data_IF_099527351295
#
_entry.id   IF_099527351295
#
_cell.length_a   1.000
_cell.length_b   1.000
_cell.length_c   1.000
_cell.angle_alpha   90.00
_cell.angle_beta   90.00
_cell.angle_gamma   90.00
#
_symmetry.space_group_name_H-M   'P 1'
#
loop_
_entity.id
_entity.type
_entity.pdbx_description
1 polymer ?
#
# COMPACT_ATOMS: atom_id res chain seq x y z
N UNK A 1 0.04 15.80 -41.04
CA UNK A 1 -0.36 14.88 -40.05
C UNK A 1 1.06 14.54 -39.10
N UNK A 2 1.47 15.43 -39.05
CA UNK A 2 2.46 15.69 -37.87
C UNK A 2 2.19 16.38 -36.65
N UNK A 3 1.71 17.35 -36.46
CA UNK A 3 1.35 17.40 -35.25
C UNK A 3 0.47 17.07 -34.56
N UNK A 4 -0.70 16.35 -34.75
CA UNK A 4 -1.98 15.61 -34.07
C UNK A 4 -0.77 14.27 -33.29
N UNK A 5 0.15 13.49 -34.05
CA UNK A 5 1.10 12.80 -33.41
C UNK A 5 1.76 13.24 -32.58
N UNK A 6 2.46 14.44 -32.01
CA UNK A 6 3.09 15.14 -31.20
C UNK A 6 2.52 15.48 -30.06
N UNK A 7 0.97 16.25 -30.18
CA UNK A 7 -0.13 16.41 -29.13
C UNK A 7 -0.38 15.06 -28.51
N UNK A 8 -0.87 13.81 -29.42
CA UNK A 8 -1.49 12.83 -28.88
C UNK A 8 0.10 12.35 -27.80
N UNK A 9 1.03 11.99 -28.29
CA UNK A 9 2.58 11.92 -27.51
C UNK A 9 2.57 12.41 -26.64
N UNK A 10 2.23 13.74 -26.47
CA UNK A 10 2.31 14.25 -25.21
C UNK A 10 1.34 14.37 -24.11
N UNK A 11 0.30 14.17 -24.60
CA UNK A 11 -1.18 13.40 -23.72
C UNK A 11 -1.00 11.88 -23.17
N UNK A 12 -0.43 11.02 -23.72
CA UNK A 12 0.04 9.68 -23.47
C UNK A 12 0.77 9.97 -22.58
N UNK A 13 2.23 10.49 -22.89
CA UNK A 13 3.39 10.92 -21.91
C UNK A 13 2.37 11.76 -20.73
N UNK A 14 1.49 12.53 -20.55
CA UNK A 14 0.94 13.06 -19.21
C UNK A 14 -0.05 12.19 -18.48
N UNK A 15 -0.72 11.04 -19.37
CA UNK A 15 -1.77 10.61 -18.42
C UNK A 15 -1.17 9.39 -17.63
N UNK A 16 0.40 9.63 -18.11
CA UNK A 16 1.20 7.94 -17.38
C UNK A 16 1.57 8.82 -16.03
N UNK A 17 1.61 9.95 -16.01
CA UNK A 17 2.62 10.86 -14.69
C UNK A 17 1.94 11.36 -13.79
N UNK A 18 1.31 11.06 -13.46
CA UNK A 18 -0.14 11.87 -12.33
C UNK A 18 -0.13 11.01 -11.52
N UNK A 19 0.31 9.50 -11.79
CA UNK A 19 0.66 8.56 -10.10
C UNK A 19 1.80 8.80 -9.11
N UNK A 20 2.66 9.77 -9.90
CA UNK A 20 3.64 9.62 -8.64
C UNK A 20 3.87 11.26 -8.36
N UNK A 21 2.64 11.78 -7.80
CA UNK A 21 3.14 12.96 -6.96
C UNK A 21 1.85 13.59 -6.50
N UNK A 22 1.65 12.30 -4.90
CA UNK A 22 1.19 12.68 -3.84
C UNK A 22 1.86 12.33 -2.58
N UNK A 23 3.06 12.39 -2.40
CA UNK A 23 4.03 11.81 -1.42
C UNK A 23 3.94 13.35 -0.29
N UNK A 24 2.72 14.39 -0.19
CA UNK A 24 2.58 15.44 0.21
C UNK A 24 2.71 15.28 2.17
N UNK A 25 2.31 13.65 2.20
CA UNK A 25 2.25 13.19 3.82
C UNK A 25 3.40 12.34 3.68
N UNK A 26 4.63 11.54 3.05
CA UNK A 26 5.10 11.27 3.11
C UNK A 26 6.63 11.46 3.24
N UNK A 27 7.25 11.22 4.42
CA UNK A 27 8.46 11.90 4.51
C UNK A 27 9.42 11.88 3.74
N UNK A 28 11.08 12.47 3.53
CA UNK A 28 11.74 12.46 2.38
C UNK A 28 12.11 11.54 1.85
N UNK A 29 11.72 10.60 0.54
CA UNK A 29 11.84 9.78 -0.24
C UNK A 29 13.31 9.64 -0.56
N UNK A 30 13.82 8.45 -0.11
CA UNK A 30 15.40 7.85 -0.37
C UNK A 30 15.65 6.53 0.48
N UNK A 31 15.50 6.57 1.60
CA UNK A 31 15.61 5.66 2.29
C UNK A 31 14.42 4.11 2.53
N UNK A 32 15.24 2.90 2.78
CA UNK A 32 14.34 1.74 2.94
C UNK A 32 13.37 2.03 4.00
N UNK A 33 12.13 1.50 3.77
CA UNK A 33 11.09 1.92 4.26
C UNK A 33 10.52 3.30 4.35
N UNK A 34 10.97 4.28 3.80
CA UNK A 34 10.25 5.59 3.26
C UNK A 34 9.06 5.14 2.45
N UNK A 35 8.62 4.59 2.17
CA UNK A 35 7.40 4.34 0.78
C UNK A 35 6.82 3.18 1.69
N UNK A 36 6.80 2.37 2.60
CA UNK A 36 6.00 1.24 3.38
C UNK A 36 5.08 2.25 4.13
N UNK A 37 3.66 2.02 3.76
CA UNK A 37 2.26 2.42 5.00
C UNK A 37 2.60 1.78 6.53
N UNK A 38 3.74 1.42 6.76
CA UNK A 38 3.50 1.04 8.36
C UNK A 38 5.05 1.54 8.76
N UNK A 39 5.03 1.87 9.95
CA UNK A 39 6.45 2.56 10.61
C UNK A 39 7.20 1.47 11.24
N UNK A 40 8.37 1.45 10.58
CA UNK A 40 9.35 0.03 10.51
C UNK A 40 10.81 1.15 11.72
N UNK A 41 10.49 1.67 11.98
CA UNK A 41 11.22 2.13 13.06
C UNK A 41 11.47 1.98 14.33
N UNK A 42 10.17 1.36 14.66
CA UNK A 42 10.20 0.73 16.17
C UNK A 42 9.92 -0.80 16.05
N UNK A 43 10.88 -1.42 16.68
CA UNK A 43 11.00 -3.02 16.11
C UNK A 43 9.55 -3.75 16.89
N UNK A 44 8.93 -2.70 18.30
CA UNK A 44 8.26 -3.44 18.66
C UNK A 44 6.77 -3.43 18.25
N UNK A 45 6.74 -2.11 17.92
CA UNK A 45 5.29 -1.60 17.11
C UNK A 45 5.17 -2.66 16.22
N UNK A 46 6.14 -2.75 14.91
CA UNK A 46 6.34 -3.40 13.74
C UNK A 46 5.74 -4.87 14.06
N UNK A 47 6.47 -5.58 14.92
CA UNK A 47 6.15 -6.88 15.34
C UNK A 47 4.30 -6.91 16.32
N UNK A 48 4.03 -5.93 16.81
CA UNK A 48 2.77 -6.14 16.91
C UNK A 48 1.72 -5.57 15.74
N UNK A 49 1.97 -5.16 15.35
CA UNK A 49 1.38 -4.62 14.38
C UNK A 49 1.05 -6.01 13.12
N UNK A 50 2.01 -6.73 12.65
CA UNK A 50 2.69 -8.24 11.89
C UNK A 50 1.68 -9.12 13.01
N UNK A 51 1.60 -9.44 14.43
CA UNK A 51 0.81 -10.05 14.92
C UNK A 51 -0.52 -10.16 14.62
N UNK A 52 -1.13 -9.03 15.05
CA UNK A 52 -2.61 -8.41 14.87
C UNK A 52 -2.86 -8.63 13.88
N UNK A 53 -2.26 -7.93 12.68
CA UNK A 53 -2.47 -8.22 11.50
C UNK A 53 -2.85 -9.74 10.65
N UNK A 54 -1.74 -10.61 10.70
CA UNK A 54 -1.78 -12.31 10.49
C UNK A 54 -2.62 -12.74 11.42
N UNK A 55 -2.62 -12.65 12.97
CA UNK A 55 -3.07 -13.42 13.44
C UNK A 55 -4.59 -13.34 13.40
N UNK A 56 -5.32 -12.07 13.69
CA UNK A 56 -6.64 -12.23 12.95
C UNK A 56 -7.18 -12.46 11.92
N UNK A 57 -6.10 -12.15 10.61
CA UNK A 57 -6.48 -12.94 9.21
C UNK A 57 -6.45 -15.00 9.60
N UNK A 58 -5.21 -15.38 10.40
CA UNK A 58 -5.78 -16.73 10.48
C UNK A 58 -5.99 -17.08 11.28
N UNK A 59 -6.59 -16.71 12.48
CA UNK A 59 -7.60 -17.09 13.59
C UNK A 59 -8.80 -17.01 13.04
N UNK A 60 -9.56 -15.93 12.48
CA UNK A 60 -10.71 -16.47 12.02
C UNK A 60 -11.68 -17.42 11.33
N UNK A 61 -11.02 -17.90 10.25
CA UNK A 61 -11.90 -19.24 9.96
C UNK A 61 -11.94 -20.24 11.15
N UNK A 62 -11.22 -20.49 11.99
CA UNK A 62 -11.35 -20.89 13.35
C UNK A 62 -12.21 -20.65 14.20
N UNK A 63 -12.07 -19.34 14.43
CA UNK A 63 -13.53 -18.43 15.49
C UNK A 63 -15.17 -18.60 14.65
N UNK A 64 -14.86 -18.68 13.28
CA UNK A 64 -16.47 -18.53 12.60
C UNK A 64 -16.64 -20.46 12.41
N UNK A 65 -15.73 -21.10 12.28
CA UNK A 65 -16.23 -22.69 12.53
C UNK A 65 -16.55 -22.84 14.09
N UNK A 66 -15.65 -22.59 15.11
CA UNK A 66 -16.51 -22.68 16.24
C UNK A 66 -17.31 -21.90 16.67
N UNK A 67 -17.53 -21.14 16.29
CA UNK A 67 -19.06 -20.57 16.03
C UNK A 67 -20.08 -21.33 15.49
N UNK A 68 -20.23 -21.70 14.24
CA UNK A 68 -20.90 -23.02 13.77
C UNK A 68 -20.86 -24.25 14.63
N UNK A 69 -20.31 -24.38 14.97
CA UNK A 69 -20.29 -25.80 15.93
C UNK A 69 -20.49 -25.95 17.29
N UNK A 70 -20.58 -24.22 17.86
CA UNK A 70 -21.47 -24.11 19.24
C UNK A 70 -22.76 -23.76 18.98
N UNK A 71 -23.42 -23.58 18.04
CA UNK A 71 -24.93 -23.46 17.60
C UNK A 71 -25.63 -24.43 16.92
#
# INVERSE_FOLDING_TARGET
>A
MSAIRTVLRNFIRSFKTTTVRKSEDHGPEGFPGANLPINIQNRYVLTATFILFFGSGLSLPFLVLRYHLLK
#
